data_IF_933565492240
#
_entry.id   IF_933565492240
#
_cell.length_a   1.000
_cell.length_b   1.000
_cell.length_c   1.000
_cell.angle_alpha   90.00
_cell.angle_beta   90.00
_cell.angle_gamma   90.00
#
_symmetry.space_group_name_H-M   'P 1'
#
loop_
_entity.id
_entity.type
_entity.pdbx_description
1 polymer ?
#
# COMPACT_ATOMS: atom_id res chain seq x y z
N UNK A 1 -16.32 0.71 -19.35
CA UNK A 1 -16.93 1.04 -20.39
C UNK A 1 -18.29 0.94 -20.60
N UNK A 2 -18.66 0.07 -20.73
CA UNK A 2 -20.13 -0.19 -21.94
C UNK A 2 -21.32 0.41 -20.91
N UNK A 3 -21.31 0.12 -19.50
CA UNK A 3 -22.12 0.66 -18.86
C UNK A 3 -22.50 2.30 -18.36
N UNK A 4 -21.32 3.34 -18.78
CA UNK A 4 -21.89 4.36 -18.85
C UNK A 4 -22.01 5.11 -19.92
N UNK A 5 -21.84 4.08 -20.96
CA UNK A 5 -22.00 5.15 -22.22
C UNK A 5 -23.81 4.72 -22.42
N UNK A 6 -24.10 3.37 -22.07
CA UNK A 6 -25.47 3.12 -22.11
C UNK A 6 -26.18 3.79 -21.28
N UNK A 7 -25.71 4.48 -19.87
CA UNK A 7 -26.29 5.19 -19.48
C UNK A 7 -26.46 6.77 -19.67
N UNK A 8 -24.97 7.52 -20.13
CA UNK A 8 -25.40 8.25 -20.71
C UNK A 8 -26.15 8.28 -21.83
N UNK A 9 -26.34 7.71 -22.51
CA UNK A 9 -27.61 7.24 -23.70
C UNK A 9 -29.16 7.30 -23.62
N UNK A 10 -29.38 6.96 -22.42
CA UNK A 10 -30.28 6.37 -21.98
C UNK A 10 -30.79 8.06 -20.84
N UNK A 11 -29.69 8.61 -20.15
CA UNK A 11 -30.01 9.87 -19.89
C UNK A 11 -30.16 11.00 -20.60
N UNK A 12 -29.58 10.96 -21.89
CA UNK A 12 -30.17 11.75 -22.96
C UNK A 12 -31.15 11.46 -23.82
N UNK A 13 -32.24 10.58 -23.47
CA UNK A 13 -32.96 9.64 -23.99
C UNK A 13 -34.42 10.22 -23.34
N UNK A 14 -34.43 10.08 -22.19
CA UNK A 14 -35.19 10.40 -20.74
C UNK A 14 -34.85 11.70 -20.09
N UNK A 15 -34.04 12.87 -20.54
CA UNK A 15 -33.90 14.06 -20.16
C UNK A 15 -34.89 14.48 -19.97
N UNK A 16 -36.41 14.76 -20.99
CA UNK A 16 -37.41 15.52 -21.12
C UNK A 16 -38.31 15.00 -20.01
N UNK A 17 -38.28 13.60 -19.67
CA UNK A 17 -39.08 12.86 -18.75
C UNK A 17 -38.83 13.10 -17.15
N UNK A 18 -37.44 13.61 -17.07
CA UNK A 18 -37.04 13.13 -15.36
C UNK A 18 -36.51 14.19 -15.04
N UNK A 19 -36.59 14.99 -13.66
CA UNK A 19 -35.87 16.09 -13.40
C UNK A 19 -34.53 15.47 -13.50
N UNK A 20 -33.58 17.16 -13.60
CA UNK A 20 -32.12 16.60 -14.07
C UNK A 20 -31.28 16.36 -13.47
N UNK A 21 -31.58 16.06 -12.34
CA UNK A 21 -30.59 15.77 -11.01
C UNK A 21 -30.51 14.26 -11.48
N UNK A 22 -31.92 13.48 -11.26
CA UNK A 22 -32.25 11.95 -11.62
C UNK A 22 -31.29 11.71 -12.83
N UNK A 23 -30.94 12.66 -13.83
CA UNK A 23 -30.71 12.18 -15.32
C UNK A 23 -29.27 12.20 -14.87
N UNK A 24 -28.28 13.23 -14.37
CA UNK A 24 -27.05 12.92 -13.91
C UNK A 24 -26.77 11.62 -12.86
N UNK A 25 -27.54 11.35 -11.97
CA UNK A 25 -27.17 10.27 -11.05
C UNK A 25 -27.22 9.14 -12.13
N UNK A 26 -28.31 8.64 -13.13
CA UNK A 26 -28.54 7.67 -13.85
C UNK A 26 -27.19 6.78 -14.58
N UNK A 27 -26.04 7.72 -14.94
CA UNK A 27 -24.72 6.91 -15.44
C UNK A 27 -23.95 6.49 -14.31
N UNK A 28 -23.90 7.00 -13.18
CA UNK A 28 -23.25 6.63 -11.98
C UNK A 28 -23.68 5.48 -11.73
N UNK A 29 -25.16 5.35 -11.15
CA UNK A 29 -25.83 4.20 -10.98
C UNK A 29 -25.94 3.24 -11.71
N UNK A 30 -25.91 3.29 -13.07
CA UNK A 30 -25.71 2.40 -13.89
C UNK A 30 -24.31 1.61 -14.21
N UNK A 31 -23.41 2.90 -14.03
CA UNK A 31 -21.78 2.68 -14.04
C UNK A 31 -21.59 1.41 -12.95
N UNK A 32 -21.88 1.93 -11.63
CA UNK A 32 -21.53 1.28 -10.59
C UNK A 32 -22.40 -0.25 -10.22
N UNK A 33 -23.87 -0.28 -10.76
CA UNK A 33 -24.77 -1.48 -10.90
C UNK A 33 -23.75 -2.43 -11.62
N UNK A 34 -23.73 -1.99 -13.22
CA UNK A 34 -23.25 -2.93 -14.42
C UNK A 34 -21.66 -3.67 -14.06
N UNK A 35 -21.09 -2.71 -13.01
CA UNK A 35 -19.75 -3.30 -12.51
C UNK A 35 -19.77 -4.40 -11.53
N UNK A 36 -20.83 -3.65 -10.61
CA UNK A 36 -20.76 -5.17 -9.50
C UNK A 36 -21.86 -6.49 -10.33
N UNK A 37 -22.67 -6.21 -10.92
CA UNK A 37 -23.54 -7.81 -11.82
C UNK A 37 -22.26 -7.96 -12.60
N UNK A 38 -21.65 -7.25 -13.72
CA UNK A 38 -20.56 -8.11 -13.53
C UNK A 38 -19.40 -9.15 -12.98
N UNK A 39 -19.25 -8.30 -12.05
CA UNK A 39 -18.10 -8.99 -11.12
C UNK A 39 -19.06 -10.55 -10.34
N UNK A 40 -20.48 -10.67 -10.14
CA UNK A 40 -20.77 -11.23 -9.84
C UNK A 40 -21.46 -12.43 -10.92
N UNK A 41 -21.78 -11.91 -12.05
CA UNK A 41 -21.84 -13.13 -12.89
C UNK A 41 -20.98 -13.49 -13.87
N UNK A 42 -19.70 -12.88 -13.57
CA UNK A 42 -18.31 -13.08 -14.13
C UNK A 42 -17.74 -12.64 -13.22
N UNK A 43 -17.05 -13.66 -12.07
CA UNK A 43 -16.18 -13.51 -10.97
C UNK A 43 -14.85 -13.34 -12.15
N UNK A 44 -13.73 -12.75 -11.67
CA UNK A 44 -12.50 -12.38 -12.17
C UNK A 44 -12.17 -13.96 -11.58
N UNK A 45 -11.44 -14.54 -12.67
CA UNK A 45 -10.67 -16.07 -12.58
C UNK A 45 -9.49 -15.50 -11.36
N UNK A 46 -9.35 -16.54 -10.25
CA UNK A 46 -8.43 -16.58 -9.49
C UNK A 46 -6.60 -16.34 -9.69
N UNK A 47 -6.72 -16.56 -10.90
CA UNK A 47 -5.55 -16.55 -11.69
C UNK A 47 -5.20 -15.36 -12.28
N UNK A 48 -6.00 -14.33 -12.41
CA UNK A 48 -5.85 -12.90 -12.81
C UNK A 48 -5.91 -12.10 -11.93
N UNK A 49 -6.54 -12.31 -10.59
CA UNK A 49 -6.13 -11.74 -8.97
C UNK A 49 -4.92 -11.83 -8.70
N UNK A 50 -4.16 -12.68 -8.95
CA UNK A 50 -3.00 -13.06 -8.33
C UNK A 50 -2.23 -12.57 -9.44
N UNK A 51 -1.96 -12.79 -10.31
CA UNK A 51 -1.29 -11.67 -11.55
C UNK A 51 -1.30 -10.30 -11.24
N UNK A 52 -2.20 -9.92 -11.06
CA UNK A 52 -2.35 -8.22 -11.08
C UNK A 52 -2.36 -7.80 -9.41
N UNK A 53 -1.96 -8.68 -8.61
CA UNK A 53 -1.31 -8.51 -7.03
C UNK A 53 0.53 -8.66 -7.18
N UNK A 54 0.57 -9.66 -8.17
CA UNK A 54 2.24 -9.71 -8.76
C UNK A 54 2.93 -8.65 -9.65
N UNK A 55 1.84 -8.03 -9.90
CA UNK A 55 2.24 -7.36 -10.83
C UNK A 55 2.35 -5.48 -10.30
N UNK A 56 1.28 -5.28 -9.10
CA UNK A 56 1.58 -4.20 -8.01
C UNK A 56 2.73 -4.51 -6.98
N UNK A 57 3.22 -5.93 -6.78
CA UNK A 57 4.15 -5.79 -5.71
C UNK A 57 5.06 -5.91 -6.88
N UNK A 58 5.75 -6.04 -7.65
CA UNK A 58 7.01 -5.77 -8.81
C UNK A 58 7.01 -4.35 -8.79
N UNK A 59 5.94 -3.81 -9.36
CA UNK A 59 5.57 -2.26 -9.39
C UNK A 59 6.46 -1.61 -7.84
N UNK A 60 6.11 -1.71 -6.83
CA UNK A 60 6.14 -1.36 -6.09
C UNK A 60 7.90 -1.40 -5.53
N UNK A 61 8.36 -2.68 -5.94
CA UNK A 61 9.84 -2.86 -5.80
C UNK A 61 10.70 -1.83 -6.69
N UNK A 62 10.18 -1.92 -7.58
CA UNK A 62 10.71 -0.94 -9.30
C UNK A 62 10.78 0.36 -8.55
N UNK A 63 9.89 0.95 -8.30
CA UNK A 63 9.76 2.40 -7.26
C UNK A 63 10.73 2.58 -6.40
N UNK A 64 11.07 1.76 -5.34
CA UNK A 64 12.01 1.46 -4.29
C UNK A 64 13.29 1.53 -5.10
N UNK A 65 13.82 0.73 -5.49
CA UNK A 65 14.77 0.50 -6.64
C UNK A 65 15.45 1.59 -7.12
N UNK A 66 14.46 2.34 -8.05
CA UNK A 66 14.25 3.53 -8.78
C UNK A 66 14.84 4.62 -7.59
N UNK A 67 13.87 4.72 -6.39
CA UNK A 67 14.18 6.14 -5.35
C UNK A 67 15.63 5.70 -4.87
N UNK A 68 16.07 4.69 -4.31
CA UNK A 68 17.36 4.26 -4.33
C UNK A 68 18.71 4.80 -5.34
N UNK A 69 18.38 4.77 -6.40
CA UNK A 69 19.47 4.77 -7.26
C UNK A 69 19.37 6.37 -7.66
N UNK A 70 18.10 6.90 -7.41
CA UNK A 70 18.26 8.22 -7.39
C UNK A 70 18.83 8.93 -5.98
N UNK A 71 18.76 8.70 -5.15
CA UNK A 71 19.26 9.04 -3.56
C UNK A 71 20.72 8.87 -4.09
N UNK A 72 21.08 7.48 -4.69
CA UNK A 72 22.33 7.51 -4.82
C UNK A 72 23.04 8.62 -5.76
N UNK A 73 22.60 9.09 -6.78
CA UNK A 73 23.02 9.59 -7.78
C UNK A 73 22.80 10.63 -7.67
N UNK A 74 21.98 11.31 -7.47
CA UNK A 74 21.43 12.98 -7.19
C UNK A 74 21.92 13.59 -6.11
N UNK A 75 22.60 14.66 -6.84
CA UNK A 75 23.52 15.55 -6.25
C UNK A 75 22.71 16.21 -5.00
N UNK A 76 21.52 16.86 -5.51
CA UNK A 76 20.49 17.60 -4.31
C UNK A 76 19.99 16.71 -3.21
N UNK A 77 20.25 15.73 -3.22
CA UNK A 77 20.09 14.70 -2.00
C UNK A 77 20.82 14.55 -1.05
N UNK A 78 22.71 15.25 -1.06
CA UNK A 78 23.37 15.04 -0.52
C UNK A 78 23.46 15.06 0.91
N UNK A 79 22.92 16.60 1.12
CA UNK A 79 22.66 16.83 2.60
C UNK A 79 21.45 16.11 3.47
N UNK A 80 20.79 15.32 3.11
CA UNK A 80 20.57 14.32 3.83
C UNK A 80 20.48 12.71 2.85
N UNK A 81 21.32 12.63 2.29
CA UNK A 81 21.14 11.12 1.76
C UNK A 81 21.28 9.75 2.55
N UNK A 82 21.97 10.41 3.71
CA UNK A 82 22.36 8.82 4.70
C UNK A 82 20.65 8.67 5.17
N UNK A 83 19.86 9.78 5.19
CA UNK A 83 18.81 9.68 6.17
C UNK A 83 17.40 8.78 5.09
N UNK A 84 17.50 9.12 3.93
CA UNK A 84 16.71 8.63 2.60
C UNK A 84 17.30 7.38 2.77
N UNK A 85 18.37 6.96 2.47
CA UNK A 85 19.43 5.56 1.76
C UNK A 85 18.39 4.58 3.06
N UNK A 86 18.81 5.16 4.59
CA UNK A 86 18.60 3.89 5.43
C UNK A 86 16.84 3.90 5.46
N UNK A 87 15.79 4.81 5.28
CA UNK A 87 14.57 4.81 5.04
C UNK A 87 14.28 4.14 3.89
N UNK A 88 14.97 3.78 2.88
CA UNK A 88 14.60 2.95 1.33
C UNK A 88 15.12 1.78 2.09
N UNK A 89 16.28 1.58 2.76
CA UNK A 89 16.81 0.13 2.86
C UNK A 89 15.74 -0.88 4.00
N UNK A 90 15.01 0.49 4.98
CA UNK A 90 14.28 -0.26 6.11
C UNK A 90 13.12 -0.47 5.08
N UNK A 91 12.26 0.06 4.12
CA UNK A 91 11.11 -0.33 3.44
C UNK A 91 11.69 -1.40 2.82
N UNK A 92 12.62 -1.62 1.78
CA UNK A 92 13.21 -2.77 1.05
C UNK A 92 13.06 -3.78 1.51
N UNK A 93 13.55 -3.87 3.44
CA UNK A 93 13.08 -4.80 4.69
C UNK A 93 12.24 -5.44 4.63
N UNK A 94 11.63 -4.12 5.10
CA UNK A 94 9.99 -4.55 5.67
C UNK A 94 8.68 -5.20 4.79
N UNK A 95 9.18 -3.92 3.53
CA UNK A 95 7.94 -4.57 2.67
C UNK A 95 7.51 -6.23 2.12
N UNK A 96 8.39 -6.81 1.65
CA UNK A 96 8.25 -8.00 2.15
C UNK A 96 7.34 -9.04 2.79
N UNK A 97 7.78 -8.28 4.07
CA UNK A 97 7.08 -8.55 5.48
C UNK A 97 6.05 -8.35 5.68
N UNK A 98 5.42 -7.48 5.34
CA UNK A 98 4.09 -6.94 5.40
C UNK A 98 3.49 -6.81 4.45
N UNK A 99 3.81 -7.61 2.95
CA UNK A 99 3.14 -8.15 2.16
C UNK A 99 2.55 -9.69 2.38
N UNK A 100 2.89 -10.39 2.74
CA UNK A 100 3.16 -11.84 3.29
C UNK A 100 1.55 -11.39 4.73
N UNK A 101 1.34 -10.96 5.05
CA UNK A 101 0.79 -10.54 6.00
C UNK A 101 -0.46 -10.26 5.93
N UNK A 102 -0.96 -10.23 4.35
CA UNK A 102 -2.48 -10.03 4.19
C UNK A 102 -2.95 -8.78 3.65
N UNK A 103 -4.45 -8.56 3.79
CA UNK A 103 -4.71 -6.92 3.83
C UNK A 103 -4.78 -6.45 5.14
N UNK A 104 -3.98 -5.81 5.57
CA UNK A 104 -3.41 -5.14 6.55
C UNK A 104 -3.38 -3.84 6.70
N UNK A 105 -3.91 -3.06 7.93
CA UNK A 105 -3.09 -1.40 7.98
C UNK A 105 -1.70 -1.34 7.43
N UNK A 106 -0.82 -2.32 7.98
CA UNK A 106 0.68 -2.30 7.68
C UNK A 106 1.01 -2.08 7.08
N UNK A 107 0.14 -3.12 5.65
CA UNK A 107 0.70 -3.04 3.95
C UNK A 107 0.03 -1.79 3.61
N UNK A 108 -1.08 -1.66 3.81
CA UNK A 108 -1.61 -0.43 3.05
C UNK A 108 -0.69 0.55 3.52
N UNK A 109 -0.33 0.77 4.87
CA UNK A 109 0.37 2.14 4.78
C UNK A 109 1.89 2.03 4.35
N UNK A 110 2.80 1.16 3.98
CA UNK A 110 3.84 0.80 3.63
C UNK A 110 4.09 1.24 2.38
N UNK A 111 2.94 0.41 1.65
CA UNK A 111 2.79 0.81 0.09
C UNK A 111 3.09 2.29 -0.17
N UNK A 112 1.82 3.04 0.85
CA UNK A 112 1.16 4.32 0.26
C UNK A 112 2.93 5.01 0.55
N UNK A 113 3.42 4.92 1.73
CA UNK A 113 4.64 5.52 1.97
C UNK A 113 5.69 5.32 0.90
N UNK A 114 6.00 4.44 0.27
CA UNK A 114 7.03 4.17 -1.19
C UNK A 114 5.96 4.65 -2.26
N UNK A 115 4.99 4.85 -2.37
CA UNK A 115 4.65 5.13 -3.80
C UNK A 115 3.82 6.64 -3.99
N UNK A 116 3.34 6.69 -2.49
CA UNK A 116 2.77 8.45 -2.66
C UNK A 116 3.38 9.10 -1.50
N UNK A 117 3.89 8.76 -0.68
CA UNK A 117 4.47 9.76 0.64
C UNK A 117 5.73 10.32 0.54
N UNK A 118 6.58 9.28 0.64
CA UNK A 118 7.88 9.61 0.17
C UNK A 118 8.34 10.38 -1.30
N UNK A 119 7.53 9.70 -2.55
CA UNK A 119 8.04 10.86 -3.68
C UNK A 119 6.88 12.12 -3.39
N UNK A 120 5.85 12.41 -2.52
CA UNK A 120 5.37 13.40 -2.72
C UNK A 120 6.04 14.33 -2.53
N UNK A 121 7.35 13.98 -1.09
CA UNK A 121 8.14 14.87 -0.26
C UNK A 121 8.98 15.31 -1.55
N UNK A 122 10.01 14.12 -2.17
CA UNK A 122 10.92 14.29 -2.50
C UNK A 122 10.31 15.13 -4.10
N UNK A 123 9.75 14.82 -4.87
CA UNK A 123 9.62 15.48 -6.46
C UNK A 123 8.98 17.35 -5.82
N UNK A 124 8.32 17.56 -4.93
CA UNK A 124 8.51 19.58 -4.93
C UNK A 124 10.08 19.38 -4.51
N UNK A 125 10.25 18.85 -3.78
CA UNK A 125 12.15 19.33 -3.48
C UNK A 125 13.04 19.59 -4.99
N UNK A 126 12.43 18.54 -5.44
CA UNK A 126 13.67 18.39 -6.65
C UNK A 126 13.20 19.81 -7.40
N UNK A 127 11.47 20.47 -8.02
CA UNK A 127 11.32 21.40 -8.55
C UNK A 127 11.60 22.87 -7.88
N UNK A 128 12.17 22.83 -6.66
CA UNK A 128 12.81 24.10 -5.98
C UNK A 128 13.94 24.65 -6.48
N UNK A 129 14.07 25.98 -6.78
CA UNK A 129 15.48 26.97 -6.74
C UNK A 129 16.63 26.32 -5.86
N UNK A 130 17.79 26.78 -5.97
CA UNK A 130 18.64 26.19 -4.87
C UNK A 130 18.68 27.04 -4.09
N UNK A 131 18.33 28.37 -4.05
CA UNK A 131 18.40 28.98 -2.79
C UNK A 131 17.07 28.72 -1.59
N UNK A 132 15.79 28.33 -2.29
CA UNK A 132 14.78 27.89 -1.94
C UNK A 132 14.50 26.84 -1.62
N UNK A 133 15.58 25.85 -1.81
CA UNK A 133 15.91 24.73 -1.89
C UNK A 133 16.63 24.39 -0.30
N UNK A 134 17.94 25.35 -0.03
CA UNK A 134 18.69 25.22 1.13
C UNK A 134 18.03 25.77 2.40
N UNK A 135 17.20 26.53 2.03
CA UNK A 135 15.72 26.91 3.34
C UNK A 135 15.19 25.98 3.63
N UNK A 136 14.65 25.04 2.91
CA UNK A 136 13.77 24.33 3.20
C UNK A 136 14.65 22.64 3.76
N UNK A 137 15.97 22.30 3.03
CA UNK A 137 16.77 20.99 4.06
C UNK A 137 15.99 20.51 5.32
N UNK A 138 16.64 21.82 6.13
CA UNK A 138 15.43 20.98 7.91
C UNK A 138 14.25 21.22 7.44
N UNK A 139 13.73 21.37 6.83
CA UNK A 139 11.93 20.89 6.65
C UNK A 139 11.59 19.20 6.24
N UNK A 140 12.84 19.22 5.38
CA UNK A 140 12.86 17.97 4.71
C UNK A 140 13.20 16.63 5.41
N UNK A 141 14.48 17.26 6.19
CA UNK A 141 15.36 16.05 6.77
C UNK A 141 13.88 15.90 8.23
N UNK A 142 13.66 16.76 8.28
CA UNK A 142 12.56 16.58 9.94
C UNK A 142 11.40 15.39 9.01
N UNK A 143 10.82 15.93 8.05
CA UNK A 143 9.67 14.85 7.37
C UNK A 143 10.25 13.55 7.12
N UNK A 144 11.61 13.54 6.64
CA UNK A 144 12.10 12.34 6.58
C UNK A 144 12.36 11.60 7.45
N UNK A 145 12.60 12.18 8.76
CA UNK A 145 13.04 11.30 10.06
C UNK A 145 11.48 11.08 10.77
N UNK A 146 10.45 11.75 10.22
CA UNK A 146 8.93 11.53 10.67
C UNK A 146 8.72 9.67 10.42
N UNK A 147 8.28 9.78 8.41
CA UNK A 147 8.70 8.78 8.03
C UNK A 147 9.24 7.87 8.35
N UNK A 148 10.53 7.57 8.72
CA UNK A 148 11.24 6.30 8.94
C UNK A 148 11.02 6.67 10.60
N UNK A 149 10.53 6.80 11.71
CA UNK A 149 9.81 6.42 12.47
C UNK A 149 7.94 5.79 12.52
N UNK A 150 7.82 6.19 11.58
CA UNK A 150 6.72 5.64 11.34
C UNK A 150 6.75 4.15 10.83
N UNK A 151 7.87 4.35 9.80
CA UNK A 151 8.44 2.51 9.53
C UNK A 151 8.44 1.75 10.41
N UNK A 152 9.42 2.43 11.65
CA UNK A 152 10.28 1.71 12.59
C UNK A 152 8.91 1.34 13.94
N UNK A 153 7.82 1.98 14.12
CA UNK A 153 6.32 1.87 14.75
C UNK A 153 5.73 0.84 14.23
N UNK A 154 5.25 0.76 12.66
CA UNK A 154 5.23 -0.59 12.31
C UNK A 154 5.88 -1.58 11.87
N UNK A 155 7.29 -1.54 12.45
CA UNK A 155 8.21 -2.79 11.95
C UNK A 155 8.25 -3.25 13.71
N UNK A 156 7.82 -2.85 14.78
CA UNK A 156 7.79 -3.06 15.91
C UNK A 156 6.33 -3.38 16.20
N UNK A 157 5.28 -3.23 15.51
CA UNK A 157 3.76 -3.94 15.38
C UNK A 157 4.06 -5.08 15.24
N UNK A 158 4.52 -5.50 13.71
CA UNK A 158 4.84 -7.05 13.21
C UNK A 158 4.97 -7.85 14.19
N UNK A 159 6.80 -7.45 14.54
CA UNK A 159 7.80 -7.81 15.32
C UNK A 159 7.07 -8.07 17.11
N UNK A 160 6.25 -7.54 17.30
CA UNK A 160 5.17 -7.90 18.68
C UNK A 160 4.27 -9.06 18.15
N UNK A 161 3.87 -8.88 17.05
CA UNK A 161 2.93 -9.80 16.24
C UNK A 161 3.29 -11.06 16.43
N UNK A 162 4.71 -11.03 16.13
CA UNK A 162 5.36 -12.50 15.27
C UNK A 162 5.33 -13.21 16.68
N UNK A 163 5.90 -12.34 17.53
CA UNK A 163 6.09 -12.77 18.91
C UNK A 163 5.04 -13.25 19.76
N UNK A 164 4.10 -12.76 19.46
CA UNK A 164 3.03 -13.54 20.60
C UNK A 164 2.45 -14.54 19.79
N UNK A 165 2.63 -14.52 18.46
CA UNK A 165 2.48 -16.10 17.24
C UNK A 165 3.11 -17.01 17.98
N UNK A 166 4.45 -16.54 17.81
CA UNK A 166 5.18 -17.95 18.05
C UNK A 166 5.60 -18.03 19.92
N UNK A 167 4.63 -17.40 20.98
CA UNK A 167 4.68 -17.74 22.20
C UNK A 167 3.42 -18.83 22.56
N UNK A 168 2.21 -18.41 21.49
CA UNK A 168 1.27 -19.25 21.52
C UNK A 168 1.45 -20.31 20.71
N UNK A 169 2.38 -20.84 20.07
CA UNK A 169 2.78 -22.08 19.19
C UNK A 169 3.47 -22.92 20.42
N UNK A 170 4.23 -21.97 20.96
CA UNK A 170 5.42 -22.72 21.69
C UNK A 170 4.56 -23.43 22.68
N UNK A 171 3.60 -22.28 23.67
CA UNK A 171 2.50 -22.99 24.40
C UNK A 171 2.02 -24.47 23.92
N UNK A 172 1.20 -24.54 23.01
CA UNK A 172 0.02 -25.17 22.33
C UNK A 172 0.77 -26.69 21.84
N UNK A 173 2.33 -26.59 21.61
CA UNK A 173 3.27 -27.84 21.71
C UNK A 173 3.68 -28.05 22.72
N UNK A 174 4.11 -27.36 23.45
CA UNK A 174 4.91 -28.15 24.99
C UNK A 174 3.39 -28.93 25.85
N UNK A 175 1.76 -28.15 25.66
CA UNK A 175 0.85 -29.23 26.15
C UNK A 175 0.94 -30.29 25.20
N UNK A 176 0.78 -30.01 23.91
CA UNK A 176 0.23 -31.21 23.50
C UNK A 176 0.97 -32.10 23.67
N UNK A 177 2.75 -32.14 23.60
CA UNK A 177 3.67 -33.45 23.96
C UNK A 177 3.56 -33.31 25.85
N UNK A 178 3.19 -32.95 26.69
CA UNK A 178 2.79 -33.29 27.84
C UNK A 178 1.93 -33.81 27.85
N UNK A 179 0.43 -33.91 27.65
CA UNK A 179 -0.21 -34.92 27.54
C UNK A 179 -0.19 -36.16 26.53
N UNK A 180 0.80 -36.24 25.88
CA UNK A 180 1.46 -37.31 25.08
C UNK A 180 2.48 -38.44 25.63
N UNK A 181 2.90 -37.72 27.03
CA UNK A 181 3.67 -38.35 27.48
C UNK A 181 3.40 -38.78 29.24
N UNK A 182 2.15 -37.96 29.58
CA UNK A 182 1.29 -38.92 30.30
C UNK A 182 1.04 -40.47 30.20
N UNK A 183 1.26 -41.23 30.93
CA UNK A 183 1.26 -43.19 31.05
C UNK A 183 -0.42 -43.23 31.25
N UNK A 184 -0.93 -43.77 29.82
CA UNK A 184 -2.15 -43.64 30.22
C UNK A 184 -1.89 -45.74 31.22
N UNK A 185 -2.31 -45.19 32.13
CA UNK A 185 -1.89 -46.28 33.35
C UNK A 185 -3.76 -46.22 33.52
N UNK A 186 -4.68 -46.62 32.83
CA UNK A 186 -6.15 -48.04 33.19
C UNK A 186 -5.06 -49.19 33.99
#
# INVERSE_FOLDING_TARGET
MGGIVVGLALAIILAPALPVWVTWLLPILLGTGAFFLGRALFPPEPEIELYLEEAKTQQIQASLAALKQEASSTAIFLPFRDVLLKLIERLEKIFPETEAMGQTEARYTIRRLIVEDLPGLLEPYRRLSEETRRANEALLRESLEELAREVDGIYQLIEDEDRMALERKITFVREKYARRREPRFK
#
